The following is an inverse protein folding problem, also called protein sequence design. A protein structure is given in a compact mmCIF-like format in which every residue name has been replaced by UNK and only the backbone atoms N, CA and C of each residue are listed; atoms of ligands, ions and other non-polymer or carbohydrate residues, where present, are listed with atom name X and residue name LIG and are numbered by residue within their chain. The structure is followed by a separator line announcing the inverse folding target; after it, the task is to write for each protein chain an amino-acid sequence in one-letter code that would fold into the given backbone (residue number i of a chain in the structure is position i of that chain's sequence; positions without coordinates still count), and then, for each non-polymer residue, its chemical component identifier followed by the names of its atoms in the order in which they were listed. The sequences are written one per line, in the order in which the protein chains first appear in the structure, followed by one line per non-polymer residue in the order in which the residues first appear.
data_IF_385317000274
#
_entry.id   IF_385317000274
#
_cell.length_a   1.000
_cell.length_b   1.000
_cell.length_c   1.000
_cell.angle_alpha   90.00
_cell.angle_beta   90.00
_cell.angle_gamma   90.00
#
_symmetry.space_group_name_H-M   'P 1'
#
loop_
_entity.id
_entity.type
_entity.pdbx_description
1 polymer ?
#
# COMPACT_ATOMS: atom_id res chain seq x y z
N UNK A 1 9.18 29.41 -46.47
CA UNK A 1 8.27 28.00 -46.40
C UNK A 1 7.92 28.23 -44.90
N UNK A 2 6.97 29.05 -44.26
CA UNK A 2 6.11 29.12 -43.40
C UNK A 2 5.65 27.13 -43.04
N UNK A 3 6.57 26.33 -42.25
CA UNK A 3 5.97 25.19 -42.45
C UNK A 3 6.23 25.00 -40.39
N UNK A 4 4.85 24.37 -40.10
CA UNK A 4 4.86 23.88 -38.66
C UNK A 4 6.51 22.85 -38.13
N UNK A 5 6.56 23.29 -36.96
CA UNK A 5 7.52 22.39 -36.75
C UNK A 5 7.34 20.76 -36.28
N UNK A 6 5.40 20.44 -36.34
CA UNK A 6 4.88 19.45 -36.41
C UNK A 6 5.20 18.47 -38.05
N UNK A 7 4.85 19.51 -38.72
CA UNK A 7 4.68 18.96 -40.25
C UNK A 7 6.12 18.72 -40.80
N UNK A 8 7.16 19.25 -40.54
CA UNK A 8 8.61 19.56 -40.73
C UNK A 8 8.93 17.69 -40.03
N UNK A 9 8.63 17.48 -38.60
CA UNK A 9 9.09 16.26 -38.25
C UNK A 9 8.14 15.08 -38.92
N UNK A 10 7.14 15.11 -39.47
CA UNK A 10 6.03 14.12 -40.09
C UNK A 10 7.09 14.31 -41.36
N UNK A 11 7.45 14.73 -42.15
CA UNK A 11 8.47 15.17 -43.67
C UNK A 11 9.52 14.18 -43.09
N UNK A 12 10.09 14.47 -42.00
CA UNK A 12 11.39 13.67 -41.51
C UNK A 12 10.97 12.41 -41.22
N UNK A 13 9.91 11.88 -40.93
CA UNK A 13 9.69 10.28 -40.31
C UNK A 13 8.97 9.67 -41.87
N UNK A 14 8.88 10.81 -43.01
CA UNK A 14 8.61 10.26 -43.99
C UNK A 14 9.59 10.18 -45.06
N UNK A 15 10.97 10.36 -44.65
CA UNK A 15 12.56 10.49 -45.09
C UNK A 15 12.41 11.24 -46.64
N UNK A 16 11.46 12.41 -46.50
CA UNK A 16 11.64 13.40 -47.53
C UNK A 16 13.19 14.68 -47.46
N UNK A 17 13.69 13.77 -46.06
CA UNK A 17 14.81 15.35 -46.31
C UNK A 17 16.14 14.26 -46.18
N UNK A 18 17.00 15.28 -46.54
CA UNK A 18 18.67 13.97 -46.47
C UNK A 18 18.73 13.88 -44.94
N UNK A 19 18.34 14.59 -43.82
CA UNK A 19 18.64 14.46 -42.64
C UNK A 19 17.68 13.15 -42.16
N UNK A 20 18.04 12.19 -41.58
CA UNK A 20 17.12 11.60 -41.07
C UNK A 20 17.19 11.48 -39.77
N UNK A 21 15.57 10.34 -39.02
CA UNK A 21 15.21 10.38 -37.51
C UNK A 21 16.26 10.18 -36.67
N UNK A 22 17.53 9.16 -37.23
CA UNK A 22 18.61 8.93 -36.53
C UNK A 22 19.79 10.08 -36.08
N UNK A 23 19.75 11.17 -37.14
CA UNK A 23 20.30 12.44 -37.14
C UNK A 23 19.46 13.45 -35.86
N UNK A 24 18.32 13.21 -35.46
CA UNK A 24 18.04 13.82 -34.39
C UNK A 24 18.16 13.09 -32.91
N UNK A 25 18.03 14.66 -32.33
CA UNK A 25 18.21 14.20 -30.69
C UNK A 25 16.99 12.90 -30.72
N UNK A 26 17.36 12.45 -29.88
CA UNK A 26 16.14 11.13 -29.39
C UNK A 26 14.80 11.52 -28.61
N UNK A 27 14.43 11.28 -29.49
CA UNK A 27 12.57 11.71 -29.43
C UNK A 27 12.76 10.22 -27.72
N UNK A 28 12.11 11.26 -26.75
CA UNK A 28 12.19 10.19 -25.86
C UNK A 28 10.51 9.26 -26.13
N UNK A 29 10.91 8.07 -26.67
CA UNK A 29 9.86 7.41 -27.03
C UNK A 29 8.99 6.72 -25.67
N UNK A 30 8.13 7.97 -25.49
CA UNK A 30 7.23 7.24 -23.99
C UNK A 30 6.33 5.97 -25.03
N UNK A 31 6.58 4.91 -23.94
CA UNK A 31 5.39 3.32 -24.65
C UNK A 31 4.54 4.27 -23.81
N UNK A 32 3.06 3.82 -24.52
CA UNK A 32 1.69 4.48 -24.07
C UNK A 32 1.82 3.59 -23.20
N UNK A 33 1.20 4.32 -21.68
CA UNK A 33 0.99 3.55 -20.25
C UNK A 33 -0.35 2.65 -20.62
N UNK A 34 0.29 1.35 -20.79
CA UNK A 34 -0.95 0.59 -20.72
C UNK A 34 -1.81 0.85 -19.68
N UNK A 35 -3.50 1.50 -19.90
CA UNK A 35 -4.46 2.06 -19.14
C UNK A 35 -4.71 0.64 -18.24
N UNK A 36 -4.18 0.42 -16.59
CA UNK A 36 -4.45 -0.46 -16.22
C UNK A 36 -6.17 -0.34 -15.92
N UNK A 37 -6.67 -1.12 -16.04
CA UNK A 37 -8.20 -1.24 -15.82
C UNK A 37 -8.34 -1.16 -14.58
N UNK A 38 -8.64 0.14 -13.69
CA UNK A 38 -9.09 0.39 -12.63
C UNK A 38 -9.94 -0.58 -12.24
N UNK A 39 -9.46 -1.83 -11.13
CA UNK A 39 -10.30 -2.84 -10.86
C UNK A 39 -11.24 -1.73 -9.92
N UNK A 40 -12.99 -1.77 -10.03
CA UNK A 40 -13.83 -1.30 -9.84
C UNK A 40 -13.70 -1.92 -8.41
N UNK A 41 -13.21 -1.40 -7.03
CA UNK A 41 -13.40 -1.48 -5.87
C UNK A 41 -14.70 -1.30 -4.95
N UNK A 42 -15.11 -2.22 -5.33
CA UNK A 42 -16.66 -2.30 -4.31
C UNK A 42 -16.87 -1.24 -3.55
N UNK A 43 -16.90 -0.42 -3.57
CA UNK A 43 -17.02 0.83 -2.41
C UNK A 43 -17.80 0.26 -1.41
N UNK A 44 -18.84 -0.55 -1.41
CA UNK A 44 -19.66 -1.11 -0.15
C UNK A 44 -19.27 -1.78 0.39
N UNK A 45 -17.95 -2.75 0.31
CA UNK A 45 -16.71 -3.21 1.28
C UNK A 45 -16.17 -2.00 2.47
N UNK A 46 -16.25 -0.66 1.97
CA UNK A 46 -15.09 0.30 2.76
C UNK A 46 -16.75 1.31 3.33
N UNK A 47 -18.08 0.92 3.56
CA UNK A 47 -18.97 1.56 4.03
C UNK A 47 -18.64 1.61 5.56
N UNK A 48 -18.89 2.52 6.11
CA UNK A 48 -18.99 2.34 7.50
C UNK A 48 -17.24 2.44 7.87
N UNK A 49 -16.92 2.46 7.31
CA UNK A 49 -14.95 2.41 7.72
C UNK A 49 -14.13 3.63 7.37
N UNK A 50 -14.38 4.28 6.73
CA UNK A 50 -14.14 5.40 6.20
C UNK A 50 -13.26 6.63 7.45
N UNK A 51 -12.24 6.97 6.90
CA UNK A 51 -11.44 8.08 7.83
C UNK A 51 -12.38 8.79 8.65
N UNK A 52 -13.64 8.96 8.22
CA UNK A 52 -14.44 10.16 8.90
C UNK A 52 -15.04 9.39 9.92
N UNK A 53 -15.79 8.47 9.27
CA UNK A 53 -15.92 7.39 10.93
C UNK A 53 -15.24 7.31 12.15
N UNK A 54 -13.79 6.94 11.67
CA UNK A 54 -12.75 7.03 12.40
C UNK A 54 -12.31 8.20 12.81
N UNK A 55 -12.49 9.34 12.73
CA UNK A 55 -12.10 10.56 13.28
C UNK A 55 -12.98 10.54 14.10
N UNK A 56 -14.44 10.41 14.38
CA UNK A 56 -15.61 10.80 14.75
C UNK A 56 -15.70 9.93 16.36
N UNK A 57 -15.05 8.88 16.45
CA UNK A 57 -14.29 7.75 17.44
C UNK A 57 -13.41 8.68 18.41
N UNK A 58 -12.50 9.49 18.05
CA UNK A 58 -11.90 10.43 19.00
C UNK A 58 -11.18 9.74 19.93
N UNK A 59 -10.48 8.56 18.95
CA UNK A 59 -9.69 7.47 20.01
C UNK A 59 -8.03 8.13 19.88
N UNK A 60 -7.82 7.86 21.38
CA UNK A 60 -6.60 8.11 22.07
C UNK A 60 -5.39 7.35 21.73
N UNK A 61 -5.73 5.76 22.00
CA UNK A 61 -4.74 4.81 20.97
C UNK A 61 -5.65 3.75 20.04
N UNK A 62 -4.49 3.52 18.91
CA UNK A 62 -4.84 2.60 17.40
C UNK A 62 -3.85 2.25 16.84
N UNK A 63 -4.36 1.26 16.43
CA UNK A 63 -2.73 0.50 15.52
C UNK A 63 -2.35 1.32 14.34
N UNK A 64 -1.43 1.73 13.27
CA UNK A 64 -1.53 2.00 12.15
C UNK A 64 -0.90 0.59 11.41
N UNK A 65 -1.56 0.55 10.16
CA UNK A 65 -1.04 -0.80 9.38
C UNK A 65 -0.52 0.06 8.15
N UNK A 66 0.76 -0.62 7.55
CA UNK A 66 0.69 -0.55 6.00
C UNK A 66 1.51 -1.73 5.76
N UNK A 67 1.94 -1.49 4.38
CA UNK A 67 2.84 -2.69 3.79
C UNK A 67 4.11 -1.64 3.16
N UNK A 68 5.30 -2.11 3.32
CA UNK A 68 6.72 -1.79 2.86
C UNK A 68 7.25 -2.86 2.13
N UNK A 69 7.20 -2.53 0.47
CA UNK A 69 7.61 -2.78 -0.23
C UNK A 69 9.23 -3.07 -0.72
N UNK A 70 9.66 -3.97 -0.92
CA UNK A 70 11.49 -4.22 -1.14
C UNK A 70 11.77 -3.55 -2.23
N UNK A 71 12.88 -3.75 -2.93
CA UNK A 71 13.08 -3.03 -4.48
C UNK A 71 12.31 -4.15 -5.29
N UNK A 72 12.67 -3.47 -6.59
CA UNK A 72 11.67 -3.96 -7.82
C UNK A 72 12.28 -5.53 -8.18
N UNK A 73 13.49 -5.72 -7.59
CA UNK A 73 13.87 -7.42 -8.08
C UNK A 73 13.18 -7.98 -6.76
N UNK A 74 12.44 -7.72 -5.61
CA UNK A 74 12.20 -8.83 -4.54
C UNK A 74 10.66 -8.65 -4.68
N UNK A 75 10.16 -9.82 -4.55
CA UNK A 75 8.49 -10.18 -4.23
C UNK A 75 7.86 -9.96 -2.59
N UNK A 76 9.21 -9.78 -1.83
CA UNK A 76 9.08 -10.05 -0.68
C UNK A 76 8.61 -8.30 0.12
N UNK A 77 7.62 -8.12 1.04
CA UNK A 77 7.33 -7.29 1.44
C UNK A 77 7.08 -7.52 3.36
N UNK A 78 7.04 -5.88 3.73
CA UNK A 78 7.20 -5.76 5.31
C UNK A 78 5.82 -5.73 5.72
N UNK A 79 5.16 -6.31 5.99
CA UNK A 79 3.88 -5.53 7.06
C UNK A 79 3.62 -5.42 8.31
N UNK A 80 4.00 -4.15 8.92
CA UNK A 80 4.00 -3.19 9.50
C UNK A 80 2.66 -2.71 10.34
N UNK A 81 2.95 -2.70 11.66
CA UNK A 81 2.07 -2.16 12.68
C UNK A 81 3.24 -1.32 13.45
N UNK A 82 2.30 -0.38 13.58
CA UNK A 82 2.62 0.87 14.70
C UNK A 82 1.37 1.19 15.84
N UNK A 83 1.97 1.13 16.80
CA UNK A 83 0.78 1.54 18.21
C UNK A 83 1.60 2.92 18.69
N UNK A 84 0.12 3.50 18.38
CA UNK A 84 0.61 5.16 18.98
C UNK A 84 0.64 5.67 19.90
N UNK A 85 0.13 5.04 20.86
CA UNK A 85 0.13 4.92 22.51
C UNK A 85 1.65 4.82 22.63
N UNK A 86 1.84 3.50 22.70
CA UNK A 86 3.11 2.50 23.25
C UNK A 86 4.55 3.19 22.33
N UNK A 87 4.22 3.85 21.62
CA UNK A 87 5.32 4.01 19.99
C UNK A 87 6.02 2.77 19.97
N UNK A 88 5.18 1.73 20.17
CA UNK A 88 5.84 0.24 19.11
C UNK A 88 5.88 0.02 17.66
N UNK A 89 6.64 -0.27 17.22
CA UNK A 89 6.50 -0.56 16.08
C UNK A 89 6.73 -2.11 15.75
N UNK A 90 6.19 -3.19 15.02
CA UNK A 90 6.19 -4.49 14.75
C UNK A 90 6.29 -4.76 13.29
N UNK A 91 7.01 -5.30 12.60
CA UNK A 91 7.16 -5.53 11.10
C UNK A 91 7.51 -7.25 11.09
N UNK A 92 6.49 -7.53 9.62
CA UNK A 92 6.24 -9.11 9.33
C UNK A 92 6.39 -9.08 8.12
N UNK A 93 7.49 -10.11 8.24
CA UNK A 93 8.02 -10.51 6.88
C UNK A 93 6.83 -11.41 5.47
N UNK A 94 6.17 -10.91 4.87
CA UNK A 94 5.52 -11.80 3.74
C UNK A 94 6.40 -11.68 2.71
N UNK A 95 6.28 -13.01 1.72
CA UNK A 95 6.90 -13.59 0.95
C UNK A 95 5.88 -13.32 -0.53
N UNK A 96 4.56 -13.29 -0.12
CA UNK A 96 4.07 -11.94 -1.30
C UNK A 96 3.06 -11.07 -0.58
N UNK A 97 3.09 -10.00 -1.19
CA UNK A 97 1.63 -9.05 -0.51
C UNK A 97 0.64 -9.45 -1.40
N UNK A 98 -0.44 -9.83 -0.08
CA UNK A 98 -1.64 -10.41 -0.60
C UNK A 98 -2.98 -10.36 0.62
N UNK A 99 -4.13 -10.77 -0.01
CA UNK A 99 -5.13 -10.44 1.26
C UNK A 99 -4.99 -11.39 2.26
N UNK A 100 -4.49 -12.85 1.55
CA UNK A 100 -4.27 -14.22 2.46
C UNK A 100 -3.16 -13.82 3.20
N UNK A 101 -1.99 -13.67 3.12
CA UNK A 101 -0.82 -13.84 3.51
C UNK A 101 -1.13 -12.24 5.12
N UNK A 102 -1.82 -11.50 4.58
CA UNK A 102 -1.99 -10.28 5.41
C UNK A 102 -3.28 -11.08 6.65
N UNK A 103 -3.86 -11.64 6.22
CA UNK A 103 -4.62 -12.87 7.02
C UNK A 103 -4.38 -14.01 7.84
N UNK A 104 -3.16 -14.65 7.15
CA UNK A 104 -2.47 -15.72 8.16
C UNK A 104 -1.60 -15.02 9.34
N UNK A 105 -1.01 -13.68 9.16
CA UNK A 105 -0.65 -12.79 10.08
C UNK A 105 -1.22 -12.77 11.27
N UNK A 106 -2.72 -12.32 10.78
CA UNK A 106 -3.66 -11.81 12.31
C UNK A 106 -4.08 -12.87 12.67
N UNK A 107 -4.26 -14.42 12.13
CA UNK A 107 -4.38 -15.52 12.41
C UNK A 107 -3.49 -15.91 13.51
N UNK A 108 -2.07 -15.62 13.12
CA UNK A 108 -0.97 -16.37 13.80
C UNK A 108 -0.97 -15.30 14.98
N UNK A 109 -0.91 -14.29 15.24
CA UNK A 109 -1.14 -13.26 16.06
C UNK A 109 -1.88 -13.46 17.43
N UNK A 110 -3.14 -13.75 16.85
CA UNK A 110 -4.56 -14.15 17.28
C UNK A 110 -4.07 -15.50 18.31
N UNK A 111 -3.73 -16.71 17.38
CA UNK A 111 -3.46 -17.86 17.93
C UNK A 111 -2.64 -17.57 18.93
N UNK A 112 -1.41 -16.91 18.96
CA UNK A 112 -0.04 -16.45 20.25
C UNK A 112 -0.71 -16.34 21.24
N UNK A 113 -1.73 -15.10 21.35
CA UNK A 113 -1.65 -13.67 21.82
C UNK A 113 -3.27 -14.56 22.63
N UNK A 114 -4.27 -15.19 22.18
CA UNK A 114 -5.54 -15.52 22.27
C UNK A 114 -6.63 -14.31 22.10
N UNK A 115 -7.65 -14.42 21.63
CA UNK A 115 -8.81 -13.94 21.06
C UNK A 115 -8.93 -12.59 21.74
N UNK A 116 -9.43 -12.70 23.23
CA UNK A 116 -9.87 -11.50 23.81
C UNK A 116 -7.96 -10.33 24.10
N UNK A 117 -7.26 -10.91 24.21
CA UNK A 117 -6.29 -10.14 24.31
C UNK A 117 -5.22 -9.38 22.70
N UNK A 118 -5.69 -10.07 21.94
CA UNK A 118 -5.64 -9.71 20.32
C UNK A 118 -6.63 -8.55 19.94
N UNK A 119 -7.96 -8.67 20.91
CA UNK A 119 -8.93 -7.69 20.52
C UNK A 119 -8.49 -6.75 21.19
N UNK A 120 -7.57 -6.25 22.70
CA UNK A 120 -7.55 -5.38 23.52
C UNK A 120 -6.26 -4.57 22.98
N UNK A 121 -5.29 -5.72 21.87
CA UNK A 121 -4.04 -5.24 21.84
C UNK A 121 -4.08 -4.06 20.39
N UNK A 122 -5.48 -4.98 19.40
CA UNK A 122 -5.57 -4.62 18.14
C UNK A 122 -6.81 -4.10 17.69
N UNK A 123 -7.59 -3.36 18.81
CA UNK A 123 -8.94 -2.94 18.74
C UNK A 123 -9.24 -2.19 17.24
N UNK A 124 -8.59 -0.87 17.41
CA UNK A 124 -8.91 0.13 16.10
C UNK A 124 -7.47 -0.21 15.29
N UNK A 125 -8.15 -0.36 13.98
CA UNK A 125 -6.57 -0.39 12.89
C UNK A 125 -6.63 0.57 11.63
N UNK A 126 -6.07 1.60 11.89
CA UNK A 126 -6.01 2.43 10.62
C UNK A 126 -5.01 1.96 9.73
N UNK A 127 -5.42 1.99 8.36
CA UNK A 127 -4.94 1.11 7.12
C UNK A 127 -5.10 2.34 5.95
N UNK A 128 -4.55 2.47 4.60
CA UNK A 128 -4.85 2.41 3.08
C UNK A 128 -5.61 1.99 2.73
N UNK A 129 -6.30 2.00 1.70
CA UNK A 129 -7.15 1.23 0.42
C UNK A 129 -5.88 0.16 0.11
N UNK A 130 -4.87 -0.32 0.22
CA UNK A 130 -4.30 -1.21 -0.55
C UNK A 130 -4.78 -2.32 -0.94
N UNK A 131 -4.83 -3.35 -2.43
CA UNK A 131 -5.37 -4.49 -2.52
C UNK A 131 -5.30 -5.34 -1.26
N UNK A 132 -3.85 -5.57 -1.01
CA UNK A 132 -3.92 -6.78 0.13
C UNK A 132 -4.77 -6.42 1.45
N UNK A 133 -5.20 -5.06 1.90
CA UNK A 133 -6.21 -4.71 2.62
C UNK A 133 -7.79 -4.88 2.38
N UNK A 134 -8.31 -5.25 1.48
CA UNK A 134 -9.43 -4.85 0.36
C UNK A 134 -10.43 -6.15 0.81
N UNK A 135 -10.05 -6.43 1.81
CA UNK A 135 -11.31 -7.72 2.70
C UNK A 135 -11.69 -7.74 4.12
N UNK A 136 -11.84 -6.78 4.48
CA UNK A 136 -12.31 -6.01 5.78
C UNK A 136 -12.44 -7.21 6.94
N UNK A 137 -13.87 -7.89 6.43
CA UNK A 137 -14.31 -8.82 6.89
C UNK A 137 -13.41 -10.28 7.35
N UNK A 138 -12.83 -10.67 6.44
CA UNK A 138 -11.79 -11.59 6.62
C UNK A 138 -10.52 -11.27 7.38
N UNK A 139 -10.55 -10.31 7.73
CA UNK A 139 -9.42 -9.71 8.59
C UNK A 139 -9.99 -9.11 10.27
N UNK A 140 -11.60 -9.09 9.89
CA UNK A 140 -12.02 -8.36 11.04
C UNK A 140 -12.39 -9.49 12.18
N UNK A 141 -13.05 -10.84 11.41
CA UNK A 141 -13.33 -12.12 11.70
C UNK A 141 -12.34 -13.00 12.52
N UNK A 142 -12.17 -13.02 13.36
CA UNK A 142 -11.19 -13.95 14.35
C UNK A 142 -11.35 -15.78 13.95
N UNK A 143 -10.80 -16.49 14.37
CA UNK A 143 -10.44 -17.82 14.11
C UNK A 143 -11.86 -18.53 15.20
N UNK A 144 -12.52 -17.60 16.43
CA UNK A 144 -13.92 -18.54 16.45
C UNK A 144 -14.83 -18.02 15.89
N UNK A 145 -14.61 -17.11 15.41
CA UNK A 145 -15.60 -16.56 14.29
C UNK A 145 -16.42 -15.15 14.92
N UNK A 146 -15.59 -15.08 15.73
CA UNK A 146 -15.53 -13.67 16.80
C UNK A 146 -15.21 -12.29 15.94
N UNK A 147 -15.86 -11.07 16.25
CA UNK A 147 -15.10 -9.98 15.49
C UNK A 147 -13.61 -10.36 16.26
N UNK A 148 -12.13 -9.56 16.07
CA UNK A 148 -11.27 -9.62 16.73
C UNK A 148 -10.58 -8.23 16.65
N UNK A 149 -11.51 -7.46 15.81
CA UNK A 149 -10.70 -6.02 15.67
C UNK A 149 -11.36 -5.25 14.62
N UNK A 150 -11.64 -3.39 14.56
CA UNK A 150 -12.70 -3.00 13.51
C UNK A 150 -11.33 -2.26 12.50
N UNK A 151 -11.51 -2.34 11.56
CA UNK A 151 -10.64 -1.72 10.35
C UNK A 151 -11.40 -0.38 9.51
N UNK A 152 -10.28 0.33 10.10
CA UNK A 152 -10.60 1.61 9.13
C UNK A 152 -9.78 1.97 8.13
N UNK A 153 -10.13 2.50 7.27
CA UNK A 153 -9.61 3.19 5.73
C UNK A 153 -8.88 4.70 5.81
N UNK A 154 -7.72 5.08 5.30
CA UNK A 154 -7.61 6.42 5.11
C UNK A 154 -8.17 6.77 3.71
N UNK A 155 -8.31 8.54 3.37
CA UNK A 155 -9.04 8.72 2.04
C UNK A 155 -7.53 8.68 1.22
N UNK A 156 -8.00 8.51 0.09
CA UNK A 156 -7.30 8.05 -1.14
C UNK A 156 -6.28 9.29 -1.58
N UNK A 157 -5.25 9.27 -1.37
CA UNK A 157 -4.10 10.26 -1.96
C UNK A 157 -3.93 11.24 -0.63
N UNK A 158 -4.85 10.88 0.89
CA UNK A 158 -4.04 11.58 2.14
C UNK A 158 -3.10 10.47 2.61
N UNK A 159 -2.01 10.97 2.78
CA UNK A 159 -0.80 10.16 3.30
C UNK A 159 -0.51 10.69 4.69
N UNK A 160 -0.82 11.93 4.94
CA UNK A 160 -1.62 12.79 6.01
C UNK A 160 -2.00 12.13 7.17
N UNK A 161 -2.96 11.23 6.81
CA UNK A 161 -4.06 10.51 7.88
C UNK A 161 -3.27 9.15 8.72
N UNK A 162 -2.12 9.09 8.30
CA UNK A 162 -1.21 8.10 9.09
C UNK A 162 0.19 8.76 9.36
N UNK A 163 0.32 9.42 10.40
CA UNK A 163 0.95 10.31 10.72
C UNK A 163 2.23 9.87 11.33
N UNK A 164 2.87 8.68 11.63
CA UNK A 164 3.80 8.09 12.09
C UNK A 164 4.51 7.03 11.18
N UNK A 165 3.46 6.17 10.28
CA UNK A 165 3.81 5.08 9.64
C UNK A 165 4.65 6.10 8.16
N UNK A 166 3.77 7.13 8.18
CA UNK A 166 4.29 8.02 6.93
C UNK A 166 5.53 8.45 7.09
N UNK A 167 6.30 8.89 7.82
CA UNK A 167 7.15 9.42 7.90
C UNK A 167 8.30 8.57 8.59
N UNK A 168 8.11 6.99 8.91
CA UNK A 168 9.02 6.03 9.10
C UNK A 168 9.24 4.74 8.05
N UNK A 169 8.42 5.14 7.18
CA UNK A 169 8.37 4.28 6.01
C UNK A 169 9.34 4.64 5.11
N UNK A 170 10.39 5.79 4.65
CA UNK A 170 11.34 5.85 4.12
C UNK A 170 12.71 5.64 5.00
N UNK A 171 12.37 5.50 6.44
CA UNK A 171 13.92 5.75 7.23
C UNK A 171 14.21 3.66 6.95
N UNK A 172 12.96 3.01 7.11
CA UNK A 172 12.73 1.57 7.32
C UNK A 172 13.52 0.70 6.04
N UNK A 173 13.00 1.83 4.51
CA UNK A 173 13.64 1.14 3.52
C UNK A 173 14.85 1.23 3.30
N UNK A 174 16.02 2.04 4.00
CA UNK A 174 17.46 2.15 4.33
C UNK A 174 18.19 1.54 5.41
N UNK A 175 17.26 1.34 6.57
CA UNK A 175 18.06 1.07 7.78
C UNK A 175 18.10 -0.14 8.40
N UNK A 176 16.89 -1.26 7.74
CA UNK A 176 16.82 -2.69 8.33
C UNK A 176 17.88 -3.32 7.49
N UNK A 177 19.15 -4.00 8.52
CA UNK A 177 19.95 -4.77 7.86
C UNK A 177 19.02 -6.42 7.71
N UNK A 178 19.39 -7.06 6.82
CA UNK A 178 18.50 -8.46 6.80
C UNK A 178 18.38 -9.47 7.89
N UNK A 179 18.77 -9.07 9.06
CA UNK A 179 18.58 -10.15 10.64
C UNK A 179 17.45 -9.34 11.27
N UNK A 180 17.08 -8.60 11.24
CA UNK A 180 15.90 -7.98 12.14
C UNK A 180 14.04 -8.42 11.56
N UNK A 181 14.20 -9.39 11.18
CA UNK A 181 12.49 -9.98 10.29
C UNK A 181 12.53 -11.00 11.32
N UNK A 182 11.79 -10.98 11.97
CA UNK A 182 10.73 -12.34 12.37
C UNK A 182 10.33 -13.37 11.70
N UNK A 183 11.31 -14.23 11.26
CA UNK A 183 10.60 -15.35 10.40
C UNK A 183 10.13 -16.09 11.89
N UNK A 184 8.48 -16.26 11.08
CA UNK A 184 7.92 -17.34 11.89
C UNK A 184 6.98 -18.05 10.94
#
# INVERSE_FOLDING_TARGET
LDMSVRSLYTYLDQGLFTARNIDLKRKPGFKPRKCHKTQITNRTVFEKRLFSDFSELQLSSFVEMDTVHSSRESNKTLLTFFFTKEKLFLAFLLNRCTKGAVRLIFDRLEKRMGTYEFLSVFEYILTDRGSEFGDPVALETGLDEIQRTSIYYCDPMRSGQKEVLSRLTPCFAWCFPKELVLNF
#
